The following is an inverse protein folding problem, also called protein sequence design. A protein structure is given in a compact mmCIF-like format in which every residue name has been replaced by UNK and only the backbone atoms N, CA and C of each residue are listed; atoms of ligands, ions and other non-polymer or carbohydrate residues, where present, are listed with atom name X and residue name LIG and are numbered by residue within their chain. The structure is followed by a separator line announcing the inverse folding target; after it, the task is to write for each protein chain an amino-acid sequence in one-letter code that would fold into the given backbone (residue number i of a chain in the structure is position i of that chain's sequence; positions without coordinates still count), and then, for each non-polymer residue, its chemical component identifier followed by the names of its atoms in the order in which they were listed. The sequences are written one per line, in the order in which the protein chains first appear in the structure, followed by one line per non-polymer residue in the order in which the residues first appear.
data_IF_737361620948
#
_entry.id   IF_737361620948
#
_cell.length_a   1.000
_cell.length_b   1.000
_cell.length_c   1.000
_cell.angle_alpha   90.00
_cell.angle_beta   90.00
_cell.angle_gamma   90.00
#
_symmetry.space_group_name_H-M   'P 1'
#
loop_
_entity.id
_entity.type
_entity.pdbx_description
1 polymer ?
#
# COMPACT_ATOMS: atom_id res chain seq x y z
N UNK A 1 -8.64 1.92 -21.33
CA UNK A 1 -9.47 1.02 -21.70
C UNK A 1 -9.38 0.81 -23.25
N UNK A 2 -9.26 1.85 -24.07
CA UNK A 2 -9.08 1.64 -25.48
C UNK A 2 -8.25 0.76 -25.85
N UNK A 3 -6.97 0.71 -25.73
CA UNK A 3 -5.46 -0.09 -25.86
C UNK A 3 -5.96 -1.64 -25.71
N UNK A 4 -7.03 -1.89 -24.05
CA UNK A 4 -7.17 -2.96 -23.79
C UNK A 4 -8.04 -3.47 -24.70
N UNK A 5 -9.22 -3.17 -25.48
CA UNK A 5 -10.48 -3.32 -26.42
C UNK A 5 -9.52 -4.07 -27.68
N UNK A 6 -8.27 -3.03 -28.03
CA UNK A 6 -7.59 -3.39 -29.20
C UNK A 6 -6.63 -4.94 -29.41
N UNK A 7 -6.64 -4.66 -27.78
CA UNK A 7 -5.65 -6.19 -27.04
C UNK A 7 -6.57 -7.48 -27.68
N UNK A 8 -7.68 -7.16 -27.00
CA UNK A 8 -9.09 -7.98 -26.96
C UNK A 8 -9.48 -8.95 -28.08
N UNK A 9 -9.22 -7.75 -29.34
CA UNK A 9 -9.42 -8.02 -31.01
C UNK A 9 -9.14 -9.27 -31.35
N UNK A 10 -7.53 -9.07 -30.98
CA UNK A 10 -6.62 -10.04 -31.10
C UNK A 10 -6.29 -11.30 -30.41
N UNK A 11 -7.24 -11.17 -29.03
CA UNK A 11 -7.22 -12.21 -28.09
C UNK A 11 -8.40 -11.86 -27.00
N UNK A 12 -9.85 -12.94 -27.60
CA UNK A 12 -10.85 -12.68 -27.45
C UNK A 12 -11.10 -13.27 -25.88
N UNK A 13 -10.25 -14.50 -25.51
CA UNK A 13 -10.15 -14.74 -24.29
C UNK A 13 -9.31 -13.75 -23.15
N UNK A 14 -9.04 -12.27 -23.62
CA UNK A 14 -7.91 -11.86 -22.70
C UNK A 14 -9.41 -10.88 -21.63
N UNK A 15 -9.18 -11.35 -20.75
CA UNK A 15 -9.60 -10.57 -19.13
C UNK A 15 -9.28 -9.33 -19.03
N UNK A 16 -10.15 -8.11 -18.44
CA UNK A 16 -9.43 -6.67 -18.24
C UNK A 16 -9.94 -6.71 -16.90
N UNK A 17 -9.16 -6.77 -15.69
CA UNK A 17 -9.26 -6.13 -14.17
C UNK A 17 -9.40 -4.83 -14.52
N UNK A 18 -9.25 -3.64 -13.36
CA UNK A 18 -9.62 -2.55 -12.92
C UNK A 18 -9.47 -2.75 -11.15
N UNK A 19 -8.44 -2.48 -10.71
CA UNK A 19 -8.15 -2.82 -9.18
C UNK A 19 -7.48 -1.81 -8.56
N UNK A 20 -7.87 -1.47 -7.11
CA UNK A 20 -7.47 -0.76 -6.26
C UNK A 20 -8.68 0.83 -5.93
N UNK A 21 -7.87 1.93 -5.81
CA UNK A 21 -9.17 3.11 -5.22
C UNK A 21 -9.49 3.38 -6.78
N UNK A 22 -9.32 3.73 -7.72
CA UNK A 22 -10.55 3.65 -8.99
C UNK A 22 -11.50 2.39 -9.03
N UNK A 23 -11.15 1.30 -8.75
CA UNK A 23 -12.29 1.01 -8.95
C UNK A 23 -13.27 0.37 -7.61
N UNK A 24 -12.69 1.08 -6.42
CA UNK A 24 -13.67 1.32 -5.28
C UNK A 24 -14.37 2.67 -5.35
N UNK A 25 -13.57 4.07 -6.28
CA UNK A 25 -14.38 4.95 -6.03
C UNK A 25 -15.48 4.70 -7.64
N UNK A 26 -15.65 3.99 -8.81
CA UNK A 26 -16.59 3.81 -9.99
C UNK A 26 -17.18 2.95 -9.48
N UNK A 27 -16.57 1.56 -9.07
CA UNK A 27 -17.53 0.43 -8.31
C UNK A 27 -18.14 -0.46 -10.22
N UNK A 28 -19.34 -0.49 -9.96
CA UNK A 28 -20.46 -0.94 -11.18
C UNK A 28 -20.03 -0.33 -12.23
N UNK A 29 -20.20 1.20 -12.16
CA UNK A 29 -20.16 2.21 -13.42
C UNK A 29 -19.07 1.48 -14.57
N UNK A 30 -18.02 0.73 -13.88
CA UNK A 30 -16.95 0.44 -14.80
C UNK A 30 -16.96 -1.07 -15.28
N UNK A 31 -17.73 -1.46 -14.78
CA UNK A 31 -19.20 -2.84 -15.75
C UNK A 31 -20.00 -2.45 -16.63
N UNK A 32 -20.04 -1.16 -16.75
CA UNK A 32 -21.30 -1.24 -17.35
C UNK A 32 -20.73 -1.47 -19.14
N UNK A 33 -21.72 -1.75 -20.29
CA UNK A 33 -21.70 -1.88 -21.02
C UNK A 33 -20.93 -1.48 -22.26
N UNK A 34 -20.20 -2.01 -22.83
CA UNK A 34 -19.11 -0.90 -24.04
C UNK A 34 -17.89 -0.49 -23.18
N UNK A 35 -17.45 -0.92 -21.77
CA UNK A 35 -16.30 -0.25 -21.00
C UNK A 35 -15.07 -1.45 -21.37
N UNK A 36 -15.93 -2.69 -21.66
CA UNK A 36 -14.75 -3.98 -21.39
C UNK A 36 -13.88 -4.11 -20.38
N UNK A 37 -14.59 -3.87 -19.14
CA UNK A 37 -14.26 -4.83 -18.07
C UNK A 37 -14.71 -5.12 -17.64
N UNK A 38 -14.09 -6.56 -17.24
CA UNK A 38 -14.55 -8.14 -16.83
C UNK A 38 -14.74 -8.21 -15.38
N UNK A 39 -13.27 -7.44 -14.98
CA UNK A 39 -13.09 -7.48 -13.17
C UNK A 39 -13.22 -6.23 -12.54
N UNK A 40 -13.48 -5.73 -11.24
CA UNK A 40 -13.54 -4.80 -10.52
C UNK A 40 -13.10 -5.09 -9.01
N UNK A 41 -12.27 -4.51 -8.42
CA UNK A 41 -11.66 -4.94 -7.36
C UNK A 41 -10.88 -3.92 -6.31
N UNK A 42 -11.78 -3.58 -5.39
CA UNK A 42 -11.27 -2.48 -4.63
C UNK A 42 -10.10 -2.89 -3.79
N UNK A 43 -9.20 -1.66 -3.06
CA UNK A 43 -7.57 -1.82 -2.84
C UNK A 43 -7.25 -2.88 -1.40
N UNK A 44 -9.13 -3.27 -0.66
CA UNK A 44 -8.89 -4.46 0.68
C UNK A 44 -9.44 -5.72 0.38
N UNK A 45 -9.30 -5.89 -0.90
CA UNK A 45 -10.53 -7.32 -2.23
C UNK A 45 -9.32 -7.91 -3.06
N UNK A 46 -7.79 -7.75 -2.69
CA UNK A 46 -6.87 -8.30 -3.31
C UNK A 46 -6.76 -10.08 -3.47
N UNK A 47 -7.05 -10.59 -2.28
CA UNK A 47 -7.57 -11.74 -1.88
C UNK A 47 -8.19 -12.29 -2.31
N UNK A 48 -9.86 -11.55 -3.24
CA UNK A 48 -10.50 -12.31 -3.69
C UNK A 48 -10.12 -12.89 -5.42
N UNK A 49 -8.93 -11.61 -5.70
CA UNK A 49 -9.00 -11.94 -7.02
C UNK A 49 -8.98 -13.30 -7.84
N UNK A 50 -8.63 -14.26 -7.32
CA UNK A 50 -8.32 -15.51 -7.89
C UNK A 50 -9.83 -15.92 -8.09
N UNK A 51 -10.82 -15.76 -7.71
CA UNK A 51 -12.20 -15.88 -7.13
C UNK A 51 -12.85 -15.13 -8.78
N UNK A 52 -12.89 -13.80 -8.30
CA UNK A 52 -13.01 -12.52 -9.53
C UNK A 52 -12.67 -13.36 -10.87
N UNK A 53 -11.06 -13.65 -11.16
CA UNK A 53 -11.09 -13.93 -12.44
C UNK A 53 -11.56 -15.70 -12.63
N UNK A 54 -11.92 -16.21 -11.81
CA UNK A 54 -12.81 -17.25 -11.96
C UNK A 54 -14.42 -17.34 -12.23
N UNK A 55 -14.71 -16.09 -11.82
CA UNK A 55 -16.20 -16.03 -12.25
C UNK A 55 -16.04 -14.98 -13.75
N UNK A 56 -14.97 -13.88 -14.03
CA UNK A 56 -14.98 -13.53 -15.04
C UNK A 56 -14.37 -14.13 -16.38
N UNK A 57 -13.94 -15.79 -16.44
CA UNK A 57 -13.49 -17.06 -17.12
C UNK A 57 -15.29 -17.58 -17.60
N UNK A 58 -15.50 -17.72 -16.93
CA UNK A 58 -17.10 -18.44 -16.78
C UNK A 58 -18.01 -17.74 -17.49
N UNK A 59 -17.83 -16.27 -17.94
CA UNK A 59 -18.62 -15.64 -18.92
C UNK A 59 -19.54 -14.56 -17.77
N UNK A 60 -19.17 -14.41 -16.42
CA UNK A 60 -19.72 -13.55 -15.96
C UNK A 60 -18.91 -12.30 -15.43
N UNK A 61 -19.34 -11.36 -14.46
CA UNK A 61 -18.27 -10.41 -14.17
C UNK A 61 -18.05 -10.10 -12.54
N UNK A 62 -16.72 -10.15 -12.05
CA UNK A 62 -16.64 -10.19 -11.49
C UNK A 62 -15.76 -9.12 -10.50
N UNK A 63 -16.63 -8.85 -9.49
CA UNK A 63 -17.08 -7.32 -8.37
C UNK A 63 -16.72 -7.54 -6.59
N UNK A 64 -16.03 -6.84 -6.49
CA UNK A 64 -15.90 -6.90 -4.94
C UNK A 64 -14.75 -4.99 -4.72
N UNK A 65 -15.87 -4.37 -4.00
CA UNK A 65 -15.29 -3.06 -3.85
C UNK A 65 -15.28 -2.81 -1.97
N UNK A 66 -15.45 -3.95 -1.15
CA UNK A 66 -15.55 -3.58 -0.19
C UNK A 66 -14.51 -2.92 0.64
N UNK A 67 -14.53 -2.00 1.54
CA UNK A 67 -13.59 -1.01 2.26
C UNK A 67 -13.48 -2.31 3.56
N UNK A 68 -12.40 -3.33 3.89
CA UNK A 68 -12.14 -3.54 5.24
C UNK A 68 -11.66 -2.83 6.43
N UNK A 69 -12.42 -2.92 7.71
CA UNK A 69 -11.89 -2.37 9.09
C UNK A 69 -10.45 -2.42 8.69
N UNK A 70 -10.17 -4.22 8.78
CA UNK A 70 -8.74 -5.07 9.66
C UNK A 70 -7.73 -5.26 8.53
N UNK A 71 -8.21 -5.23 7.47
CA UNK A 71 -7.14 -6.03 6.47
C UNK A 71 -5.87 -4.36 6.38
N UNK A 72 -4.81 -5.03 6.54
CA UNK A 72 -3.56 -4.65 6.65
C UNK A 72 -2.38 -5.14 5.45
N UNK A 73 -2.60 -6.68 4.96
CA UNK A 73 -2.17 -7.41 4.05
C UNK A 73 -0.36 -7.54 4.97
N UNK A 74 -0.78 -8.02 6.34
CA UNK A 74 0.44 -7.71 7.23
C UNK A 74 1.10 -9.10 6.59
N UNK A 75 -0.01 -10.31 6.29
CA UNK A 75 0.59 -12.03 5.65
C UNK A 75 1.14 -12.29 4.68
N UNK A 76 1.28 -10.46 4.00
CA UNK A 76 1.31 -11.33 2.51
C UNK A 76 2.70 -11.23 2.22
N UNK A 77 3.67 -11.56 1.75
CA UNK A 77 5.50 -11.40 1.65
C UNK A 77 5.30 -10.72 -0.04
N UNK A 78 6.05 -9.76 0.08
CA UNK A 78 5.43 -9.30 -1.19
C UNK A 78 6.48 -9.84 -2.24
N UNK A 79 6.08 -10.11 -3.54
CA UNK A 79 7.38 -10.84 -4.24
C UNK A 79 8.22 -9.47 -5.23
N UNK A 80 9.12 -9.47 -4.73
CA UNK A 80 9.98 -8.48 -5.70
C UNK A 80 10.79 -9.07 -7.01
N UNK A 81 10.12 -8.12 -8.14
CA UNK A 81 10.25 -8.65 -9.19
C UNK A 81 12.35 -8.16 -9.29
N UNK A 82 12.32 -7.29 -8.90
CA UNK A 82 13.71 -6.07 -8.81
C UNK A 82 14.89 -7.31 -7.96
N UNK A 83 15.44 -7.94 -8.36
CA UNK A 83 17.02 -8.92 -7.73
C UNK A 83 17.78 -8.01 -7.86
N UNK A 84 18.04 -6.87 -8.17
CA UNK A 84 19.00 -5.63 -8.03
C UNK A 84 18.57 -4.70 -6.93
N UNK A 85 17.73 -5.19 -6.32
CA UNK A 85 17.10 -4.39 -4.62
C UNK A 85 18.16 -3.69 -3.95
N UNK A 86 18.50 -2.54 -4.03
CA UNK A 86 19.16 -1.62 -3.49
C UNK A 86 18.14 -0.62 -2.78
N UNK A 87 17.05 -0.58 -3.21
CA UNK A 87 16.03 0.27 -2.30
C UNK A 87 14.70 -0.77 -2.12
N UNK A 88 13.98 -0.90 -1.37
CA UNK A 88 13.08 -2.06 -0.73
C UNK A 88 11.28 -0.56 0.12
N UNK A 89 10.17 -1.03 -1.08
CA UNK A 89 9.25 -0.09 0.29
C UNK A 89 8.50 -1.10 1.26
N UNK A 90 8.05 -0.95 2.04
CA UNK A 90 7.26 -0.82 3.10
C UNK A 90 6.36 -0.46 3.15
N UNK A 91 4.56 -1.27 3.09
CA UNK A 91 3.69 -0.46 3.22
C UNK A 91 3.11 -0.93 5.13
N UNK A 92 2.98 0.46 6.15
CA UNK A 92 3.25 0.12 7.09
C UNK A 92 1.74 0.54 7.71
N UNK A 93 0.55 1.33 6.91
CA UNK A 93 -0.67 1.43 7.23
C UNK A 93 -1.17 1.88 6.11
N UNK A 94 -2.85 1.36 6.23
CA UNK A 94 -3.60 1.70 5.34
C UNK A 94 -4.89 2.98 5.60
N UNK A 95 -5.48 3.43 4.41
CA UNK A 95 -6.49 4.37 4.88
C UNK A 95 -6.04 5.79 5.95
N UNK A 96 -6.91 6.75 5.99
CA UNK A 96 -6.53 7.94 6.39
C UNK A 96 -8.21 8.76 7.52
N UNK A 97 -7.73 9.23 8.49
CA UNK A 97 -8.91 9.82 8.80
C UNK A 97 -8.61 11.10 8.69
N UNK A 98 -7.65 12.20 8.39
CA UNK A 98 -7.78 13.61 7.74
C UNK A 98 -8.75 14.14 7.09
N UNK A 99 -9.82 13.81 6.34
CA UNK A 99 -10.78 14.49 6.04
C UNK A 99 -10.36 15.33 4.70
N UNK A 100 -9.26 15.75 4.55
CA UNK A 100 -8.63 17.28 3.75
C UNK A 100 -9.78 17.01 2.40
N UNK A 101 -9.98 18.65 2.22
CA UNK A 101 -10.75 18.77 1.26
C UNK A 101 -10.81 18.16 -0.07
N UNK A 102 -9.55 18.18 -0.16
CA UNK A 102 -9.51 17.39 -2.09
C UNK A 102 -8.67 16.24 -2.26
N UNK A 103 -9.14 15.65 -0.91
CA UNK A 103 -8.60 13.90 -0.69
C UNK A 103 -9.62 12.69 -0.70
N UNK A 104 -9.55 12.01 -1.64
CA UNK A 104 -10.34 10.82 -1.83
C UNK A 104 -10.02 9.79 -0.83
N UNK A 105 -8.94 9.45 -0.14
CA UNK A 105 -8.34 8.75 0.72
C UNK A 105 -9.36 7.87 1.03
N UNK A 106 -9.63 8.53 2.04
CA UNK A 106 -10.79 8.22 3.33
C UNK A 106 -11.69 7.75 2.44
N UNK A 107 -12.12 7.72 1.28
CA UNK A 107 -13.60 7.62 0.90
C UNK A 107 -12.95 5.82 0.45
N UNK A 108 -11.88 5.77 -0.81
CA UNK A 108 -11.16 4.83 -1.32
C UNK A 108 -10.72 3.49 -0.70
N UNK A 109 -10.07 4.12 0.82
CA UNK A 109 -9.33 3.09 1.10
C UNK A 109 -9.63 2.99 2.71
N UNK A 110 -10.99 3.77 2.98
CA UNK A 110 -11.39 3.68 4.21
C UNK A 110 -10.59 4.50 5.32
N UNK A 111 -11.05 3.73 7.02
CA UNK A 111 -10.53 4.23 8.16
C UNK A 111 -8.63 3.80 7.97
N UNK A 112 -8.11 4.79 8.90
CA UNK A 112 -6.28 4.60 9.18
C UNK A 112 -6.64 2.85 10.12
N UNK A 113 -5.70 2.10 9.53
CA UNK A 113 -5.30 1.04 10.26
C UNK A 113 -4.04 0.67 9.86
N UNK A 114 -2.95 0.69 11.38
CA UNK A 114 -1.40 0.05 11.19
C UNK A 114 -1.30 -1.17 11.40
N UNK A 115 -0.07 -1.02 10.47
CA UNK A 115 0.37 -2.67 10.41
C UNK A 115 1.30 -2.92 11.65
N UNK A 116 1.09 -4.50 12.60
CA UNK A 116 2.07 -4.22 13.55
C UNK A 116 3.27 -3.99 13.20
N UNK A 117 4.02 -3.44 14.30
CA UNK A 117 5.34 -2.93 14.03
C UNK A 117 5.85 -4.38 13.99
N UNK A 118 6.38 -5.20 14.52
CA UNK A 118 7.04 -6.41 14.45
C UNK A 118 6.88 -7.00 12.98
N UNK A 119 6.13 -6.98 12.24
CA UNK A 119 5.63 -7.49 10.75
C UNK A 119 6.91 -6.46 9.84
N UNK A 120 6.45 -5.15 10.87
CA UNK A 120 7.26 -4.18 9.73
C UNK A 120 8.61 -4.44 9.88
N UNK A 121 9.38 -4.28 11.18
CA UNK A 121 10.98 -4.42 11.14
C UNK A 121 11.21 -6.02 11.39
N UNK A 122 10.57 -6.61 10.89
CA UNK A 122 10.82 -8.13 10.79
C UNK A 122 11.27 -8.21 9.15
N UNK A 123 10.34 -7.56 8.42
CA UNK A 123 10.12 -7.75 6.78
C UNK A 123 11.72 -6.07 6.57
N UNK A 124 12.01 -5.32 7.37
CA UNK A 124 12.88 -4.41 6.82
C UNK A 124 14.39 -5.31 7.25
N UNK A 125 14.48 -6.31 8.25
CA UNK A 125 15.50 -6.64 8.38
C UNK A 125 15.50 -7.63 7.48
N UNK A 126 14.67 -8.29 7.37
CA UNK A 126 14.74 -9.70 5.66
C UNK A 126 15.14 -8.89 4.93
N UNK A 127 15.01 -7.72 4.19
CA UNK A 127 15.26 -7.06 3.18
C UNK A 127 16.97 -6.51 3.21
N UNK A 128 17.27 -6.22 4.82
CA UNK A 128 18.86 -5.56 4.85
C UNK A 128 19.47 -7.06 4.47
N UNK A 129 19.38 -8.48 5.10
CA UNK A 129 20.10 -9.58 5.13
C UNK A 129 19.93 -10.09 3.77
N UNK A 130 18.70 -10.14 2.72
CA UNK A 130 19.21 -9.93 1.73
C UNK A 130 19.88 -9.16 0.28
N UNK A 131 20.31 -7.86 0.80
CA UNK A 131 21.25 -7.48 -0.04
C UNK A 131 20.85 -6.10 0.02
N UNK A 132 19.38 -5.48 0.38
CA UNK A 132 18.77 -3.70 0.74
C UNK A 132 19.29 -2.91 1.17
N UNK A 133 19.91 -1.94 0.84
CA UNK A 133 20.36 -1.04 1.64
C UNK A 133 19.61 0.15 1.85
N UNK A 134 18.48 0.07 1.57
CA UNK A 134 17.58 1.48 1.76
C UNK A 134 16.35 0.71 2.06
N UNK A 135 14.98 1.33 2.87
CA UNK A 135 14.21 1.23 3.15
C UNK A 135 12.70 2.35 3.04
N UNK A 136 12.13 2.48 2.48
CA UNK A 136 11.41 3.40 2.26
C UNK A 136 9.49 3.31 3.46
N UNK A 137 9.75 3.39 4.44
CA UNK A 137 8.25 3.44 4.67
C UNK A 137 6.78 4.25 4.02
N UNK A 138 5.93 3.59 3.74
CA UNK A 138 4.60 3.79 2.98
C UNK A 138 3.53 3.48 3.77
N UNK A 139 2.99 5.00 3.52
CA UNK A 139 1.41 4.79 4.14
C UNK A 139 0.57 5.93 3.43
N UNK A 140 -0.61 6.36 3.89
CA UNK A 140 -1.83 7.87 3.49
C UNK A 140 -1.38 8.66 4.45
N UNK A 141 -0.60 8.32 5.82
CA UNK A 141 -0.32 9.21 6.30
C UNK A 141 0.84 8.87 7.33
N UNK A 142 1.84 8.41 7.07
CA UNK A 142 3.12 7.95 8.19
C UNK A 142 3.40 8.12 9.36
N UNK A 143 2.79 9.08 9.03
CA UNK A 143 2.97 10.36 10.87
C UNK A 143 2.07 9.58 12.16
N UNK A 144 0.57 9.36 11.75
CA UNK A 144 -0.24 8.95 12.40
C UNK A 144 -0.28 7.65 12.80
N UNK A 145 1.03 6.90 12.33
CA UNK A 145 0.58 5.16 12.32
C UNK A 145 1.28 4.92 14.02
N UNK A 146 0.21 4.08 14.68
CA UNK A 146 0.20 3.57 16.00
C UNK A 146 0.07 2.11 15.69
N UNK A 147 0.21 1.29 16.76
CA UNK A 147 0.58 -0.01 17.18
C UNK A 147 0.67 0.12 19.06
N UNK A 148 -0.45 -0.30 19.46
CA UNK A 148 -0.33 -0.24 21.04
C UNK A 148 0.34 0.68 21.60
N UNK A 149 1.90 0.50 21.94
CA UNK A 149 2.69 1.98 23.11
C UNK A 149 3.99 2.46 21.63
N UNK A 150 3.48 1.86 20.44
CA UNK A 150 4.67 1.87 19.41
C UNK A 150 3.96 3.69 18.53
N UNK A 151 4.33 4.69 18.43
CA UNK A 151 3.85 5.54 17.40
C UNK A 151 4.88 5.10 16.62
N UNK A 152 4.85 6.33 15.09
CA UNK A 152 5.88 6.77 14.09
C UNK A 152 7.18 7.12 14.37
N UNK A 153 7.18 7.92 15.25
CA UNK A 153 8.95 8.13 15.82
C UNK A 153 9.47 6.77 16.51
N UNK A 154 8.69 5.93 17.67
CA UNK A 154 9.29 4.49 17.87
C UNK A 154 9.51 3.57 16.72
N UNK A 155 8.42 3.20 15.68
CA UNK A 155 8.82 2.85 14.64
C UNK A 155 10.01 2.54 13.84
N UNK A 156 10.40 4.03 13.76
CA UNK A 156 11.09 4.84 12.93
C UNK A 156 12.76 4.30 13.72
N UNK A 157 12.71 4.46 14.54
CA UNK A 157 13.89 4.29 15.40
C UNK A 157 14.28 2.73 15.47
N UNK A 158 13.11 1.78 15.65
CA UNK A 158 13.30 0.52 15.54
C UNK A 158 13.39 0.19 14.18
N UNK A 159 13.31 0.54 13.05
CA UNK A 159 13.73 0.32 12.00
C UNK A 159 14.98 0.74 11.39
N UNK A 160 15.54 1.89 12.31
CA UNK A 160 16.57 2.31 11.81
C UNK A 160 18.16 1.61 12.91
N UNK A 161 17.04 1.08 13.83
CA UNK A 161 18.37 0.05 14.91
C UNK A 161 18.44 -1.34 14.57
N UNK A 162 18.11 -1.87 12.74
CA UNK A 162 18.62 -2.96 12.17
C UNK A 162 19.82 -2.36 12.03
N UNK A 163 20.54 -1.86 11.43
CA UNK A 163 21.54 -1.66 11.12
C UNK A 163 22.22 -0.28 10.55
N UNK A 164 23.35 0.40 11.15
CA UNK A 164 23.86 1.46 10.78
C UNK A 164 24.20 1.75 9.02
N UNK A 165 23.91 0.65 8.13
CA UNK A 165 24.02 0.67 7.24
C UNK A 165 22.84 0.70 6.23
N UNK A 166 21.53 0.38 6.60
CA UNK A 166 20.20 0.62 6.20
C UNK A 166 19.75 1.94 6.54
N UNK A 167 19.56 2.32 4.73
CA UNK A 167 19.49 3.70 5.29
C UNK A 167 17.25 3.49 4.99
N UNK A 168 16.98 4.45 6.10
CA UNK A 168 15.61 4.63 6.32
C UNK A 168 14.74 5.80 5.65
N UNK A 169 14.24 5.69 5.28
CA UNK A 169 12.86 6.77 4.48
C UNK A 169 11.61 6.70 4.61
N UNK A 170 10.65 7.70 4.96
CA UNK A 170 9.59 7.63 4.83
C UNK A 170 8.90 8.95 3.58
N UNK A 171 7.71 8.65 3.72
CA UNK A 171 7.14 8.97 2.72
C UNK A 171 5.19 9.32 3.00
N UNK A 172 4.82 10.25 2.43
CA UNK A 172 3.70 10.41 2.94
C UNK A 172 3.07 11.16 4.27
N UNK A 173 3.71 12.42 4.16
CA UNK A 173 3.72 12.57 5.86
C UNK A 173 2.30 14.07 5.91
N UNK A 174 1.78 14.06 6.97
CA UNK A 174 1.13 15.40 6.97
C UNK A 174 1.30 16.23 8.11
N UNK A 175 1.21 17.67 7.50
CA UNK A 175 1.93 18.83 8.89
C UNK A 175 0.86 18.66 9.72
N UNK A 176 0.02 18.50 10.00
CA UNK A 176 -0.83 18.34 11.14
C UNK A 176 -0.14 17.56 12.72
N UNK A 177 0.32 16.38 11.70
CA UNK A 177 1.20 15.03 12.76
C UNK A 177 2.86 15.04 12.88
N UNK A 178 3.13 16.25 12.07
CA UNK A 178 4.30 16.24 12.45
C UNK A 178 4.91 16.77 13.54
N UNK A 179 5.33 15.89 14.75
CA UNK A 179 5.59 15.71 15.92
C UNK A 179 7.40 15.94 16.51
N UNK A 180 7.45 16.59 17.51
CA UNK A 180 8.44 17.09 17.95
C UNK A 180 9.45 15.85 18.47
N UNK A 181 8.99 14.83 18.77
CA UNK A 181 9.31 13.49 18.64
C UNK A 181 9.91 12.93 17.72
N UNK A 182 9.05 13.19 16.66
CA UNK A 182 9.46 12.32 14.98
C UNK A 182 10.76 13.18 14.84
N UNK A 183 11.17 14.58 15.31
CA UNK A 183 12.02 15.24 14.66
C UNK A 183 13.33 15.07 15.37
N UNK A 184 13.36 14.95 16.91
CA UNK A 184 14.38 14.81 17.70
C UNK A 184 14.78 13.08 17.09
N UNK A 185 13.68 12.24 16.68
CA UNK A 185 14.25 10.65 16.57
C UNK A 185 15.08 10.86 14.99
N UNK A 186 14.43 11.45 14.30
CA UNK A 186 15.26 11.65 12.96
C UNK A 186 16.26 12.72 12.78
N UNK A 187 17.00 13.59 13.87
CA UNK A 187 17.82 14.21 14.54
C UNK A 187 18.75 12.89 14.65
N UNK A 188 18.52 12.35 15.72
CA UNK A 188 19.48 11.29 16.61
C UNK A 188 19.83 10.36 15.60
N UNK A 189 19.58 9.50 14.40
CA UNK A 189 19.59 8.28 13.95
C UNK A 189 20.43 9.12 12.87
N UNK A 190 21.87 8.58 12.36
CA UNK A 190 22.25 9.30 10.61
C UNK A 190 21.86 8.27 9.54
N UNK A 191 21.30 7.25 10.15
CA UNK A 191 20.35 6.50 8.72
C UNK A 191 19.23 6.52 8.42
N UNK A 192 18.31 7.45 9.25
CA UNK A 192 17.55 8.23 8.77
C UNK A 192 17.67 9.34 7.75
N UNK A 193 16.62 9.40 6.86
CA UNK A 193 16.96 10.23 5.85
C UNK A 193 16.20 11.71 6.47
N UNK A 194 16.92 12.86 6.27
CA UNK A 194 16.60 14.20 7.02
C UNK A 194 15.45 14.90 5.76
N UNK A 195 14.43 14.09 5.11
CA UNK A 195 13.67 14.61 4.35
C UNK A 195 12.44 14.16 5.23
N UNK A 196 11.22 15.09 5.26
CA UNK A 196 10.08 14.97 4.65
C UNK A 196 9.01 15.52 3.87
N UNK A 197 7.98 14.24 3.13
CA UNK A 197 7.38 14.93 2.21
C UNK A 197 6.14 14.72 2.38
#
# INVERSE_FOLDING_TARGET
LSEMRRLRRKKPTLLVGIIGCMAERLKEELLENGKGVDIVAGPDTYRDLPKLCREAESGGKGINTLLSTEETYADIAPVRLDKNGVSGFISIMRGCNNFCAYCVVPYTRGRERSRSYETIVNEARTLFENGYREVTLLGQNVNSYADGEVNFPKLLAKVADISPLLRVRFATSHPKDLSDELIATMASYRNICKAVH
#
